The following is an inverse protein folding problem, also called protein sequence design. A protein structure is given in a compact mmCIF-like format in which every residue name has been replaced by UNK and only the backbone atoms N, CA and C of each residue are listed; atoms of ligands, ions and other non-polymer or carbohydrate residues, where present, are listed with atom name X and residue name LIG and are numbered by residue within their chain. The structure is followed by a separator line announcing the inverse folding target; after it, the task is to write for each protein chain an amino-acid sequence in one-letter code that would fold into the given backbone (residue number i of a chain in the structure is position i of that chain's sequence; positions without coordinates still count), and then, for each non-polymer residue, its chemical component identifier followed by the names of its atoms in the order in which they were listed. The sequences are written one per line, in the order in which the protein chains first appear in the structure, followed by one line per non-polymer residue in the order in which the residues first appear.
data_IF_281755722835
#
_entry.id   IF_281755722835
#
_cell.length_a   1.000
_cell.length_b   1.000
_cell.length_c   1.000
_cell.angle_alpha   90.00
_cell.angle_beta   90.00
_cell.angle_gamma   90.00
#
_symmetry.space_group_name_H-M   'P 1'
#
loop_
_entity.id
_entity.type
_entity.pdbx_description
1 polymer ?
#
# COMPACT_ATOMS: atom_id res chain seq x y z
N UNK A 1 1.15 62.44 -9.94
CA UNK A 1 2.37 61.08 -8.68
C UNK A 1 1.49 59.53 -8.29
N UNK A 2 0.59 60.37 -6.54
CA UNK A 2 0.01 59.32 -6.47
C UNK A 2 -0.79 57.90 -7.27
N UNK A 3 -1.26 58.27 -7.98
CA UNK A 3 -2.04 57.91 -9.32
C UNK A 3 -1.44 56.72 -9.63
N UNK A 4 0.04 57.03 -10.46
CA UNK A 4 0.88 55.99 -10.98
C UNK A 4 1.07 54.74 -9.95
N UNK A 5 1.42 55.46 -9.11
CA UNK A 5 2.00 54.66 -7.67
C UNK A 5 1.09 53.38 -7.47
N UNK A 6 0.25 53.76 -7.18
CA UNK A 6 -1.32 52.78 -7.28
C UNK A 6 -1.52 51.90 -8.54
N UNK A 7 -1.38 52.38 -9.31
CA UNK A 7 -1.24 51.18 -10.62
C UNK A 7 -0.72 50.43 -11.23
N UNK A 8 0.77 51.35 -10.99
CA UNK A 8 1.97 50.31 -10.70
C UNK A 8 2.28 49.05 -9.53
N UNK A 9 1.53 49.30 -8.25
CA UNK A 9 1.25 48.33 -7.11
C UNK A 9 0.02 47.00 -7.48
N UNK A 10 -0.87 47.60 -7.86
CA UNK A 10 -2.02 46.89 -8.55
C UNK A 10 -1.45 45.93 -9.70
N UNK A 11 -0.56 46.46 -10.33
CA UNK A 11 -0.10 45.72 -11.24
C UNK A 11 0.90 44.74 -10.85
N UNK A 12 1.71 44.10 -9.67
CA UNK A 12 2.81 44.17 -9.19
C UNK A 12 2.20 42.73 -8.37
N UNK A 13 0.68 43.33 -7.93
CA UNK A 13 -0.04 42.45 -7.22
C UNK A 13 -0.77 41.52 -8.04
N UNK A 14 -1.07 41.73 -8.89
CA UNK A 14 -1.95 40.89 -10.10
C UNK A 14 -0.71 39.98 -10.62
N UNK A 15 0.88 40.76 -11.28
CA UNK A 15 1.45 39.69 -11.57
C UNK A 15 2.10 39.10 -10.23
N UNK A 16 1.99 38.95 -9.22
CA UNK A 16 2.84 38.20 -8.06
C UNK A 16 1.36 37.41 -7.88
N UNK A 17 0.09 36.74 -8.61
CA UNK A 17 -0.94 36.24 -8.26
C UNK A 17 -0.74 35.57 -9.11
N UNK A 18 -0.62 36.03 -10.44
CA UNK A 18 -0.67 35.04 -11.58
C UNK A 18 0.91 34.38 -11.41
N UNK A 19 1.95 34.52 -10.99
CA UNK A 19 2.59 33.47 -10.39
C UNK A 19 2.38 32.48 -9.29
N UNK A 20 1.28 32.73 -9.06
CA UNK A 20 0.75 31.62 -8.23
C UNK A 20 0.00 30.57 -7.99
N UNK A 21 -0.69 30.78 -9.46
CA UNK A 21 -0.80 29.30 -10.30
C UNK A 21 -0.62 28.30 -11.44
N UNK A 22 1.15 27.97 -10.87
CA UNK A 22 1.62 27.02 -11.42
C UNK A 22 1.23 26.05 -10.70
N UNK A 23 -0.04 25.54 -10.78
CA UNK A 23 -0.04 24.14 -10.44
C UNK A 23 1.00 22.92 -11.45
N UNK A 24 1.61 22.95 -10.39
CA UNK A 24 2.51 21.66 -10.24
C UNK A 24 1.87 20.95 -11.21
N UNK A 25 2.38 20.83 -12.82
CA UNK A 25 1.47 19.91 -13.95
C UNK A 25 2.81 19.06 -13.66
N UNK A 26 2.62 17.41 -13.19
CA UNK A 26 3.73 16.61 -13.63
C UNK A 26 4.23 16.78 -15.05
N UNK A 27 5.15 16.95 -15.18
CA UNK A 27 6.21 16.99 -16.46
C UNK A 27 6.98 15.77 -17.14
N UNK A 28 6.14 15.00 -17.83
CA UNK A 28 7.26 13.62 -18.29
C UNK A 28 7.90 13.76 -19.97
N UNK A 29 8.54 13.32 -20.42
CA UNK A 29 8.95 13.38 -21.96
C UNK A 29 8.34 12.56 -22.50
N UNK A 30 7.99 11.12 -21.38
CA UNK A 30 7.41 9.82 -22.08
C UNK A 30 5.89 10.48 -22.59
N UNK A 31 5.38 9.66 -24.20
CA UNK A 31 4.23 9.86 -24.22
C UNK A 31 3.13 9.40 -23.65
N UNK A 32 2.07 10.28 -23.18
CA UNK A 32 0.86 9.54 -22.15
C UNK A 32 -0.01 9.03 -23.14
N UNK A 33 -0.26 8.08 -23.37
CA UNK A 33 -1.15 7.54 -24.07
C UNK A 33 -2.73 7.15 -23.64
N UNK A 34 -3.19 6.97 -22.13
CA UNK A 34 -4.22 7.59 -21.75
C UNK A 34 -4.78 8.15 -21.39
N UNK A 35 -6.11 8.98 -21.71
CA UNK A 35 -6.57 10.39 -21.40
C UNK A 35 -5.80 10.88 -20.53
N UNK A 36 -5.54 12.16 -20.77
CA UNK A 36 -5.63 12.93 -19.55
C UNK A 36 -6.61 13.24 -18.64
N UNK A 37 -6.68 13.14 -17.29
CA UNK A 37 -7.60 13.00 -16.20
C UNK A 37 -8.66 12.77 -15.83
N UNK A 38 -9.09 11.58 -16.99
CA UNK A 38 -10.40 10.55 -16.48
C UNK A 38 -10.23 10.19 -15.15
N UNK A 39 -11.31 10.62 -14.15
CA UNK A 39 -11.78 10.46 -13.12
C UNK A 39 -11.57 8.70 -13.45
N UNK A 40 -11.60 7.74 -13.22
CA UNK A 40 -11.91 6.04 -13.19
C UNK A 40 -12.91 6.21 -12.76
N UNK A 41 -13.80 5.27 -13.11
CA UNK A 41 -14.96 4.91 -12.45
C UNK A 41 -15.34 4.74 -11.29
N UNK A 42 -16.33 5.33 -10.23
CA UNK A 42 -16.63 5.38 -8.82
C UNK A 42 -17.56 4.51 -8.58
N UNK A 43 -17.78 3.69 -7.55
CA UNK A 43 -18.83 2.62 -7.04
C UNK A 43 -19.33 3.12 -5.42
N UNK A 44 -20.17 3.09 -5.47
CA UNK A 44 -20.98 2.87 -3.89
C UNK A 44 -20.91 1.30 -3.69
N UNK A 45 -20.64 0.41 -4.41
CA UNK A 45 -20.82 -1.07 -4.11
C UNK A 45 -20.02 -1.25 -2.93
N UNK A 46 -19.97 -2.37 -1.98
CA UNK A 46 -19.27 -3.18 -1.14
C UNK A 46 -18.81 -3.90 -1.91
N UNK A 47 -17.46 -4.33 -1.20
CA UNK A 47 -16.63 -5.41 -1.69
C UNK A 47 -17.58 -6.91 -1.68
N UNK A 48 -17.49 -7.83 -2.69
CA UNK A 48 -18.09 -9.02 -2.31
C UNK A 48 -17.01 -9.80 -1.42
N UNK A 49 -18.03 -10.26 -0.18
CA UNK A 49 -17.38 -11.35 0.51
C UNK A 49 -16.55 -12.38 -0.08
N UNK A 50 -16.89 -13.25 -1.22
CA UNK A 50 -15.86 -14.23 -1.91
C UNK A 50 -14.84 -13.87 -2.33
N UNK A 51 -15.17 -11.86 -2.99
CA UNK A 51 -13.85 -11.42 -3.54
C UNK A 51 -12.80 -11.02 -2.66
N UNK A 52 -13.34 -10.72 -1.53
CA UNK A 52 -12.34 -10.22 -0.33
C UNK A 52 -11.66 -11.65 0.31
N UNK A 53 -12.26 -12.51 0.39
CA UNK A 53 -11.48 -13.87 0.82
C UNK A 53 -10.20 -14.44 0.05
N UNK A 54 -10.89 -14.07 -1.14
CA UNK A 54 -9.65 -14.62 -2.22
C UNK A 54 -8.51 -13.32 -1.92
N UNK A 55 -8.69 -12.13 -1.96
CA UNK A 55 -7.95 -11.01 -1.60
C UNK A 55 -7.19 -11.58 -0.36
N UNK A 56 -7.42 -12.41 0.94
CA UNK A 56 -6.70 -12.68 2.00
C UNK A 56 -6.10 -13.92 1.65
N UNK A 57 -6.60 -15.02 0.48
CA UNK A 57 -6.01 -15.99 0.80
C UNK A 57 -4.58 -16.11 -0.52
N UNK A 58 -5.04 -14.72 -1.47
CA UNK A 58 -3.81 -14.16 -1.91
C UNK A 58 -2.65 -13.81 -1.66
N UNK A 59 -3.06 -13.11 -0.33
CA UNK A 59 -1.90 -12.12 1.01
C UNK A 59 -1.24 -12.99 1.64
N UNK A 60 -2.12 -14.34 2.37
CA UNK A 60 -1.17 -15.74 2.58
C UNK A 60 -0.69 -16.13 1.85
N UNK A 61 -0.24 -16.33 0.98
CA UNK A 61 -0.45 -17.73 -0.56
C UNK A 61 1.25 -16.52 -0.56
N UNK A 62 1.05 -14.90 -0.89
CA UNK A 62 2.32 -13.80 -1.15
C UNK A 62 3.26 -13.99 0.20
N UNK A 63 2.71 -14.26 1.34
CA UNK A 63 3.46 -13.97 2.81
C UNK A 63 3.97 -15.31 2.79
N UNK A 64 3.86 -16.18 2.57
CA UNK A 64 4.25 -17.79 2.64
C UNK A 64 5.62 -17.70 1.47
N UNK A 65 5.31 -17.20 0.30
CA UNK A 65 6.37 -17.28 -0.47
C UNK A 65 7.58 -16.10 -0.52
N UNK A 66 7.25 -15.25 0.47
CA UNK A 66 8.54 -14.19 0.84
C UNK A 66 9.24 -14.96 2.06
N UNK A 67 10.52 -15.01 1.51
CA UNK A 67 11.26 -16.26 2.46
C UNK A 67 12.74 -15.51 2.70
N UNK A 68 12.34 -14.83 3.64
CA UNK A 68 12.72 -13.71 4.82
C UNK A 68 13.03 -13.82 6.02
N UNK A 69 14.01 -13.68 7.31
CA UNK A 69 14.37 -14.42 8.39
C UNK A 69 14.03 -12.59 9.05
N UNK A 70 14.38 -11.50 8.04
CA UNK A 70 13.98 -10.01 8.51
C UNK A 70 12.52 -9.94 8.69
N UNK A 71 12.80 -8.11 8.81
CA UNK A 71 11.29 -7.56 8.52
C UNK A 71 10.80 -7.55 7.86
N UNK A 72 10.21 -8.23 7.07
CA UNK A 72 8.75 -7.55 5.94
C UNK A 72 7.81 -6.66 5.90
N UNK A 73 7.86 -6.26 4.62
CA UNK A 73 6.84 -5.13 4.60
C UNK A 73 6.61 -4.78 2.86
N UNK A 74 4.96 -4.92 3.23
CA UNK A 74 4.54 -5.40 1.31
C UNK A 74 2.78 -4.66 1.49
N UNK A 75 2.24 -4.40 0.42
CA UNK A 75 1.02 -3.59 0.52
C UNK A 75 0.26 -5.12 -0.95
N UNK A 76 -0.27 -6.00 -0.38
CA UNK A 76 -1.62 -6.45 -1.16
C UNK A 76 -2.14 -6.16 -2.03
N UNK A 77 -2.94 -4.89 -2.07
CA UNK A 77 -3.82 -3.90 -2.30
C UNK A 77 -3.18 -3.18 -3.71
N UNK A 78 -1.63 -2.77 -3.24
CA UNK A 78 -1.07 -2.46 -4.57
C UNK A 78 -0.51 -3.58 -5.61
N UNK A 79 -0.19 -4.50 -4.80
CA UNK A 79 0.22 -6.00 -6.28
C UNK A 79 -0.90 -6.37 -7.00
N UNK A 80 -2.34 -6.50 -5.92
CA UNK A 80 -3.71 -6.73 -6.85
C UNK A 80 -4.02 -6.06 -7.37
N UNK A 81 -3.62 -4.30 -7.40
CA UNK A 81 -3.45 -3.36 -8.48
C UNK A 81 -3.16 -3.61 -10.10
N UNK A 82 -1.65 -3.57 -9.02
CA UNK A 82 -0.38 -4.03 -10.69
C UNK A 82 -1.18 -4.87 -11.43
N UNK A 83 -0.89 -6.06 -10.93
CA UNK A 83 -1.37 -7.25 -11.25
C UNK A 83 -2.88 -7.20 -11.81
N UNK A 84 -3.67 -6.48 -11.63
CA UNK A 84 -4.87 -6.58 -12.11
C UNK A 84 -5.05 -5.91 -13.32
N UNK A 85 -4.26 -4.78 -13.33
CA UNK A 85 -4.09 -4.06 -14.54
C UNK A 85 -3.53 -5.12 -15.90
N UNK A 86 -2.64 -5.75 -15.63
CA UNK A 86 -1.58 -6.60 -16.48
C UNK A 86 -2.67 -7.50 -17.18
N UNK A 87 -3.65 -8.01 -15.96
CA UNK A 87 -4.68 -9.40 -16.30
C UNK A 87 -5.49 -8.73 -17.23
N UNK A 88 -5.98 -7.68 -17.41
CA UNK A 88 -6.99 -7.06 -18.94
C UNK A 88 -5.87 -7.53 -19.70
N UNK A 89 -4.84 -7.48 -19.87
CA UNK A 89 -3.78 -7.69 -21.36
C UNK A 89 -3.91 -9.62 -21.55
N UNK A 90 -3.97 -10.09 -20.48
CA UNK A 90 -3.97 -11.30 -20.82
C UNK A 90 -4.83 -12.21 -21.46
N UNK A 91 -4.46 -13.42 -22.00
CA UNK A 91 -5.21 -14.37 -22.79
C UNK A 91 -4.58 -15.89 -22.46
N UNK A 92 -5.76 -17.16 -22.78
CA UNK A 92 -5.22 -18.30 -22.49
C UNK A 92 -4.91 -18.57 -21.18
N UNK A 93 -3.52 -19.12 -21.32
CA UNK A 93 -3.21 -19.77 -19.99
C UNK A 93 -2.26 -18.95 -19.12
N UNK A 94 -2.09 -17.84 -19.58
CA UNK A 94 -1.44 -17.08 -19.08
C UNK A 94 -2.20 -16.18 -18.47
N UNK A 95 -3.24 -15.47 -18.73
CA UNK A 95 -4.75 -15.74 -17.72
C UNK A 95 -5.47 -16.23 -16.66
N UNK A 96 -5.44 -17.82 -17.25
CA UNK A 96 -5.97 -18.68 -16.87
C UNK A 96 -5.44 -18.67 -15.07
N UNK A 97 -3.46 -18.93 -15.37
CA UNK A 97 -2.82 -18.94 -14.18
C UNK A 97 -2.63 -17.67 -13.33
N UNK A 98 -3.15 -16.33 -13.61
CA UNK A 98 -3.26 -15.09 -13.19
C UNK A 98 -4.59 -15.11 -12.60
N UNK A 99 -5.61 -15.33 -12.83
CA UNK A 99 -6.81 -15.99 -12.45
C UNK A 99 -6.72 -16.49 -11.60
N UNK A 100 -6.12 -17.53 -11.05
CA UNK A 100 -6.13 -18.76 -10.34
C UNK A 100 -5.38 -18.44 -9.26
N UNK A 101 -4.28 -17.30 -9.34
CA UNK A 101 -3.85 -17.24 -8.40
C UNK A 101 -4.45 -15.91 -7.51
N UNK A 102 -5.26 -15.29 -8.50
CA UNK A 102 -6.08 -14.13 -7.54
C UNK A 102 -7.19 -14.87 -6.93
N UNK A 103 -7.63 -16.02 -7.24
CA UNK A 103 -9.03 -16.76 -6.99
C UNK A 103 -10.22 -16.03 -7.37
N UNK A 104 -9.67 -15.21 -8.15
CA UNK A 104 -11.31 -14.56 -9.09
C UNK A 104 -10.65 -14.76 -10.14
N UNK A 105 -12.04 -14.03 -11.22
CA UNK A 105 -11.58 -14.14 -12.93
C UNK A 105 -11.28 -12.15 -12.84
N UNK A 106 -10.86 -12.00 -14.11
CA UNK A 106 -10.20 -10.63 -14.09
C UNK A 106 -11.29 -9.57 -14.21
N UNK A 107 -12.69 -10.11 -14.37
CA UNK A 107 -13.95 -9.26 -14.45
C UNK A 107 -14.05 -8.76 -12.61
N UNK A 108 -14.38 -9.86 -12.19
CA UNK A 108 -14.02 -9.87 -10.19
C UNK A 108 -13.49 -9.51 -9.56
N UNK A 109 -12.17 -8.97 -10.47
CA UNK A 109 -11.00 -8.64 -9.67
C UNK A 109 -11.35 -6.90 -10.24
N UNK A 110 -11.18 -6.76 -11.06
CA UNK A 110 -11.28 -5.48 -11.83
C UNK A 110 -12.97 -4.80 -10.85
N UNK A 111 -13.79 -5.17 -10.38
CA UNK A 111 -15.00 -4.95 -9.55
C UNK A 111 -14.67 -4.96 -8.39
N UNK A 112 -14.17 -5.66 -8.10
CA UNK A 112 -13.50 -5.32 -6.15
C UNK A 112 -12.77 -4.58 -6.14
N UNK A 113 -11.50 -4.78 -7.08
CA UNK A 113 -10.67 -3.28 -6.71
C UNK A 113 -10.88 -1.90 -7.04
N UNK A 114 -12.29 -1.79 -7.75
CA UNK A 114 -12.64 -0.61 -8.04
C UNK A 114 -13.82 -0.33 -6.65
N UNK A 115 -14.44 -1.38 -6.22
CA UNK A 115 -15.09 -0.96 -4.78
C UNK A 115 -14.12 -0.76 -3.54
N UNK A 116 -12.82 -1.40 -3.43
CA UNK A 116 -12.23 -1.11 -2.01
C UNK A 116 -11.44 0.37 -2.71
N UNK A 117 -11.01 1.04 -3.80
CA UNK A 117 -10.06 1.72 -4.10
C UNK A 117 -11.77 3.33 -4.31
N UNK A 118 -12.58 3.14 -4.70
CA UNK A 118 -13.94 3.85 -4.84
C UNK A 118 -14.25 4.87 -3.17
N UNK A 119 -14.05 3.98 -2.66
CA UNK A 119 -14.41 4.46 -1.04
C UNK A 119 -13.23 5.14 -0.21
N UNK A 120 -12.25 5.18 -0.95
CA UNK A 120 -10.62 5.25 -0.31
C UNK A 120 -10.72 7.11 0.81
N UNK A 121 -9.86 7.10 1.39
CA UNK A 121 -10.01 7.97 1.57
C UNK A 121 -8.14 8.64 0.96
N UNK A 122 -8.24 9.28 -0.18
CA UNK A 122 -7.07 10.10 -1.01
C UNK A 122 -6.13 10.83 -0.32
N UNK A 123 -6.66 11.93 0.69
CA UNK A 123 -6.03 12.40 1.35
C UNK A 123 -4.60 11.88 2.88
N UNK A 124 -5.40 10.31 3.18
CA UNK A 124 -4.57 8.98 4.01
C UNK A 124 -4.00 8.11 3.09
N UNK A 125 -5.04 7.65 2.10
CA UNK A 125 -4.13 6.94 1.44
C UNK A 125 -4.21 7.17 -0.26
N UNK A 126 -2.80 7.12 -0.87
CA UNK A 126 -2.36 7.67 -1.77
C UNK A 126 -2.33 6.25 -2.37
N UNK A 127 -3.32 6.51 -3.71
CA UNK A 127 -2.69 5.18 -4.95
C UNK A 127 -3.22 5.92 -6.15
N UNK A 128 -2.04 5.38 -6.85
CA UNK A 128 -1.73 5.78 -8.09
C UNK A 128 -0.80 4.67 -8.81
N UNK A 129 -1.36 4.34 -10.12
CA UNK A 129 -1.46 3.27 -10.92
C UNK A 129 -0.72 3.71 -12.61
N UNK A 130 0.43 2.87 -12.87
CA UNK A 130 0.79 3.70 -14.16
C UNK A 130 1.60 2.13 -14.52
N UNK A 131 1.55 2.09 -15.94
CA UNK A 131 1.90 1.76 -16.99
C UNK A 131 2.59 2.33 -18.02
N UNK A 132 4.51 1.86 -17.88
CA UNK A 132 5.25 2.12 -18.39
C UNK A 132 5.82 1.35 -19.78
N UNK A 133 5.06 1.51 -21.15
CA UNK A 133 5.42 0.63 -22.28
C UNK A 133 6.61 1.13 -23.31
N UNK A 134 7.46 0.03 -23.86
CA UNK A 134 8.83 0.67 -24.76
C UNK A 134 8.10 0.92 -26.06
N UNK A 135 8.44 2.12 -26.41
CA UNK A 135 8.54 2.71 -28.25
C UNK A 135 8.78 1.60 -28.89
N UNK A 136 9.51 0.67 -28.72
CA UNK A 136 10.03 0.15 -30.11
C UNK A 136 9.01 -0.87 -30.14
N UNK A 137 8.15 -0.77 -31.31
CA UNK A 137 7.34 -1.51 -31.97
C UNK A 137 6.18 -2.33 -31.62
N UNK A 138 6.02 -1.62 -30.57
CA UNK A 138 4.14 -1.74 -29.66
C UNK A 138 2.78 -0.64 -30.56
N UNK A 139 1.93 -1.80 -30.81
CA UNK A 139 1.01 -1.26 -30.74
C UNK A 139 -0.07 -2.04 -30.04
N UNK A 140 -0.32 -0.73 -28.73
CA UNK A 140 -1.45 -0.96 -27.68
C UNK A 140 -3.09 -0.92 -28.33
N UNK A 141 -3.35 -1.78 -27.79
CA UNK A 141 -4.97 -2.36 -28.54
C UNK A 141 -5.79 -1.28 -27.53
N UNK A 142 -6.22 -0.21 -28.21
CA UNK A 142 -7.08 1.04 -27.35
C UNK A 142 -8.09 0.22 -26.25
N UNK A 143 -9.18 -1.03 -26.46
CA UNK A 143 -9.51 -1.91 -25.70
C UNK A 143 -9.30 -2.05 -24.16
N UNK A 144 -7.43 -2.36 -24.41
CA UNK A 144 -7.20 -2.33 -22.86
C UNK A 144 -6.33 -1.04 -22.23
N UNK A 145 -6.65 -0.08 -23.28
CA UNK A 145 -6.43 1.51 -22.40
C UNK A 145 -7.79 1.74 -21.92
N UNK A 146 -8.90 1.60 -22.53
CA UNK A 146 -10.11 1.80 -21.84
C UNK A 146 -10.26 1.17 -20.32
N UNK A 147 -10.06 -0.06 -20.62
CA UNK A 147 -10.64 -1.01 -18.95
C UNK A 147 -9.78 -0.31 -17.96
N UNK A 148 -8.77 -0.07 -18.31
CA UNK A 148 -7.77 0.46 -17.45
C UNK A 148 -7.46 1.78 -16.99
N UNK A 149 -7.97 2.23 -17.31
CA UNK A 149 -8.73 4.03 -17.33
C UNK A 149 -9.61 3.79 -16.37
N UNK A 150 -10.99 3.11 -16.99
CA UNK A 150 -12.30 3.34 -16.50
C UNK A 150 -11.96 2.53 -15.11
N UNK A 151 -10.89 1.23 -14.86
CA UNK A 151 -11.14 0.55 -13.35
C UNK A 151 -10.20 0.83 -12.46
N UNK A 152 -8.86 1.48 -12.78
CA UNK A 152 -7.94 1.45 -12.45
C UNK A 152 -7.47 3.18 -12.47
N UNK A 153 -7.76 4.23 -13.20
CA UNK A 153 -7.72 5.40 -13.69
C UNK A 153 -6.35 5.50 -13.65
N UNK A 154 -5.69 4.47 -14.23
CA UNK A 154 -4.34 4.13 -14.87
C UNK A 154 -3.81 5.41 -15.60
N UNK A 155 -2.14 5.71 -15.45
CA UNK A 155 -1.65 6.74 -16.61
C UNK A 155 -0.60 5.89 -17.25
N UNK A 156 -0.98 5.76 -18.44
CA UNK A 156 -0.62 4.55 -19.55
C UNK A 156 0.44 5.44 -20.35
N UNK A 157 1.78 4.83 -20.54
CA UNK A 157 3.16 6.04 -20.69
C UNK A 157 3.60 5.02 -21.87
N UNK A 158 3.97 5.66 -23.41
CA UNK A 158 5.13 5.20 -24.48
C UNK A 158 6.36 6.33 -23.76
N UNK A 159 7.07 4.77 -23.60
CA UNK A 159 8.51 5.98 -23.41
C UNK A 159 9.61 4.97 -24.33
N UNK A 160 11.08 6.10 -24.21
CA UNK A 160 12.28 4.64 -25.02
C UNK A 160 13.34 3.98 -23.96
N UNK A 161 12.90 3.56 -22.74
CA UNK A 161 13.42 3.09 -21.62
C UNK A 161 15.12 3.33 -21.52
N UNK A 162 14.97 4.36 -21.71
CA UNK A 162 16.55 4.81 -21.54
C UNK A 162 16.70 5.81 -20.25
N UNK A 163 17.52 6.58 -19.50
CA UNK A 163 17.78 7.36 -18.92
C UNK A 163 16.69 8.33 -18.14
N UNK A 164 15.68 8.70 -19.07
CA UNK A 164 15.34 9.95 -19.56
C UNK A 164 13.50 8.64 -18.78
N UNK A 165 13.77 7.92 -19.29
CA UNK A 165 12.54 6.52 -18.48
C UNK A 165 12.40 6.85 -16.97
N UNK A 166 13.77 6.39 -16.97
CA UNK A 166 13.96 6.11 -15.09
C UNK A 166 13.87 7.25 -14.38
N UNK A 167 13.80 9.09 -15.28
CA UNK A 167 13.90 10.19 -14.14
C UNK A 167 12.06 10.46 -14.83
N UNK A 168 11.53 10.20 -15.51
CA UNK A 168 10.34 10.27 -15.31
C UNK A 168 9.30 9.25 -14.54
N UNK A 169 9.68 8.09 -14.55
CA UNK A 169 9.17 7.24 -13.35
C UNK A 169 9.33 7.77 -12.13
N UNK A 170 10.71 7.90 -12.22
CA UNK A 170 11.03 8.27 -10.46
C UNK A 170 10.12 9.93 -9.91
N UNK A 171 10.12 10.51 -11.32
CA UNK A 171 9.02 12.02 -10.89
C UNK A 171 7.53 11.67 -10.66
N UNK A 172 7.50 10.74 -11.36
CA UNK A 172 6.13 10.34 -10.99
C UNK A 172 5.46 9.49 -9.90
N UNK A 173 6.34 8.80 -9.54
CA UNK A 173 6.26 8.39 -7.95
C UNK A 173 6.06 9.09 -6.96
N UNK A 174 7.50 10.31 -7.11
CA UNK A 174 7.57 11.16 -6.69
C UNK A 174 6.62 12.15 -5.93
N UNK A 175 5.64 12.28 -7.00
CA UNK A 175 4.83 13.14 -7.23
C UNK A 175 3.48 12.78 -6.89
N UNK A 176 3.06 11.30 -6.67
CA UNK A 176 1.52 10.96 -6.60
C UNK A 176 2.30 10.42 -5.07
N UNK A 177 3.21 10.05 -4.51
CA UNK A 177 3.64 9.84 -2.87
C UNK A 177 4.12 11.01 -2.36
N UNK A 178 3.47 12.04 -2.74
CA UNK A 178 3.89 13.38 -2.19
C UNK A 178 5.34 13.31 -1.35
N UNK A 179 6.73 12.89 -2.31
CA UNK A 179 7.72 12.80 -1.68
C UNK A 179 7.96 11.60 -0.85
N UNK A 180 7.20 10.81 -0.63
CA UNK A 180 7.66 9.68 0.39
C UNK A 180 8.64 8.49 -0.61
N UNK A 181 8.44 8.48 -1.46
CA UNK A 181 9.26 7.61 -2.81
C UNK A 181 9.37 8.56 -3.50
N UNK A 182 10.80 9.00 -2.97
CA UNK A 182 11.53 9.69 -3.95
C UNK A 182 12.50 9.04 -5.47
N UNK A 183 12.94 8.14 -5.29
CA UNK A 183 13.05 7.05 -6.20
C UNK A 183 12.81 5.89 -6.01
N UNK A 184 12.35 5.23 -6.92
CA UNK A 184 11.72 4.02 -7.39
C UNK A 184 12.85 2.84 -8.07
N UNK A 185 13.47 3.23 -9.02
CA UNK A 185 14.58 2.73 -10.06
C UNK A 185 15.71 3.80 -10.26
N UNK A 186 17.03 2.88 -10.14
CA UNK A 186 17.78 3.51 -10.38
C UNK A 186 18.29 3.41 -11.81
N UNK A 187 18.35 2.21 -12.33
CA UNK A 187 18.39 1.63 -13.76
C UNK A 187 17.23 0.99 -14.41
N UNK A 188 16.91 1.19 -15.86
CA UNK A 188 15.95 0.02 -16.46
C UNK A 188 17.07 -0.46 -17.61
N UNK A 189 16.41 -2.04 -17.30
CA UNK A 189 16.71 -2.76 -18.09
C UNK A 189 16.50 -2.54 -19.77
N UNK A 190 17.32 -2.13 -20.79
CA UNK A 190 16.95 -2.15 -21.98
C UNK A 190 16.28 -3.16 -22.85
N UNK A 191 15.95 -4.43 -22.37
CA UNK A 191 15.47 -5.44 -22.94
C UNK A 191 14.00 -5.41 -22.26
N UNK A 192 13.34 -4.80 -21.21
CA UNK A 192 12.11 -4.30 -21.06
C UNK A 192 11.44 -4.23 -21.35
N UNK A 193 9.76 -4.60 -21.93
CA UNK A 193 9.02 -4.04 -22.65
C UNK A 193 7.61 -3.47 -21.94
N UNK A 194 7.84 -3.72 -20.54
CA UNK A 194 6.69 -3.32 -19.73
C UNK A 194 7.37 -3.09 -18.25
N UNK A 195 7.09 -1.91 -17.86
CA UNK A 195 6.98 -1.97 -16.30
C UNK A 195 5.63 -1.56 -15.61
N UNK A 196 5.15 -2.33 -14.31
CA UNK A 196 4.05 -1.80 -14.24
C UNK A 196 4.19 -1.05 -12.70
N UNK A 197 3.73 -0.12 -12.20
CA UNK A 197 3.79 1.04 -10.96
C UNK A 197 2.92 0.91 -10.34
N UNK A 198 2.47 0.59 -9.42
CA UNK A 198 1.75 1.36 -8.42
C UNK A 198 2.39 1.63 -6.99
N UNK A 199 2.55 2.89 -6.96
CA UNK A 199 2.61 3.66 -6.19
C UNK A 199 1.39 4.19 -5.11
N UNK A 200 1.94 3.99 -3.91
CA UNK A 200 1.32 3.45 -2.54
C UNK A 200 1.81 4.78 -1.57
N UNK A 201 1.38 5.10 -0.74
CA UNK A 201 1.76 6.29 0.26
C UNK A 201 0.38 6.10 1.31
N UNK A 202 0.87 6.11 2.10
CA UNK A 202 -0.17 5.91 3.37
C UNK A 202 0.66 6.95 4.76
N UNK A 203 -0.08 8.40 4.88
CA UNK A 203 -0.08 9.28 5.66
C UNK A 203 -1.35 9.44 6.71
N UNK A 204 -1.31 8.79 7.63
CA UNK A 204 -2.48 8.64 8.51
C UNK A 204 -2.01 8.99 10.00
N UNK A 205 -2.68 10.39 10.76
CA UNK A 205 -2.32 10.87 11.99
C UNK A 205 -3.29 9.62 12.85
N UNK A 206 -2.90 9.38 14.03
CA UNK A 206 -3.41 8.81 15.17
C UNK A 206 -5.13 9.70 15.44
N UNK A 207 -6.17 8.89 15.65
CA UNK A 207 -7.27 9.69 15.93
C UNK A 207 -7.07 10.11 17.69
N UNK A 208 -5.72 9.59 18.26
CA UNK A 208 -5.54 10.18 19.57
C UNK A 208 -4.22 9.63 19.38
N UNK A 209 -2.97 10.97 19.29
CA UNK A 209 -1.78 10.98 19.39
C UNK A 209 -1.70 10.97 20.50
N UNK A 210 -0.18 10.21 20.47
CA UNK A 210 0.59 10.11 21.97
C UNK A 210 1.24 11.35 22.58
N UNK A 211 1.23 11.10 23.40
CA UNK A 211 2.30 12.88 24.84
C UNK A 211 3.11 12.51 25.03
N UNK A 212 4.04 13.43 25.14
CA UNK A 212 5.26 13.02 25.53
C UNK A 212 5.42 11.88 26.88
N UNK A 213 4.61 12.37 27.88
CA UNK A 213 4.48 11.54 29.06
C UNK A 213 4.15 9.74 28.82
N UNK A 214 3.51 9.55 27.64
CA UNK A 214 3.28 8.17 27.01
C UNK A 214 4.34 7.57 26.41
N UNK A 215 4.86 8.12 26.01
CA UNK A 215 6.68 8.06 25.36
C UNK A 215 8.05 7.70 25.77
N UNK A 216 8.37 6.37 26.71
CA UNK A 216 9.27 6.11 27.16
C UNK A 216 10.40 4.67 26.63
N UNK A 217 11.78 4.85 26.75
CA UNK A 217 12.57 3.80 26.91
C UNK A 217 12.30 2.70 26.99
N UNK A 218 11.80 1.33 26.40
CA UNK A 218 11.70 0.42 26.67
C UNK A 218 12.80 -0.66 25.90
N UNK A 219 12.21 -2.07 26.19
CA UNK A 219 13.21 -2.99 25.39
C UNK A 219 12.17 -3.78 24.10
N UNK A 220 12.65 -4.20 23.09
CA UNK A 220 12.55 -4.91 22.04
C UNK A 220 13.28 -6.24 21.89
N UNK A 221 13.02 -7.68 22.33
CA UNK A 221 13.69 -8.87 22.01
C UNK A 221 13.39 -9.13 20.68
N UNK A 222 14.78 -9.01 20.04
CA UNK A 222 14.50 -9.57 18.24
C UNK A 222 14.06 -11.20 18.40
N UNK A 223 14.15 -11.79 17.05
CA UNK A 223 13.74 -13.16 16.76
C UNK A 223 14.98 -13.99 17.08
N UNK A 224 16.40 -13.19 17.26
CA UNK A 224 17.74 -13.78 17.97
C UNK A 224 17.84 -13.49 19.20
N UNK A 225 16.95 -13.24 19.66
CA UNK A 225 16.71 -13.30 21.61
C UNK A 225 17.45 -12.02 21.78
N UNK A 226 18.05 -11.06 20.81
CA UNK A 226 18.91 -9.72 20.98
C UNK A 226 18.17 -8.66 21.68
N UNK A 227 17.78 -8.01 22.84
CA UNK A 227 17.75 -6.85 23.05
C UNK A 227 18.25 -5.68 22.65
N UNK A 228 17.06 -4.71 22.37
CA UNK A 228 17.44 -3.39 21.72
C UNK A 228 16.33 -2.56 22.62
N UNK A 229 17.08 -1.55 22.97
CA UNK A 229 16.05 0.29 23.25
C UNK A 229 15.46 0.56 22.13
N UNK A 230 14.53 0.69 22.59
CA UNK A 230 13.71 1.20 21.66
C UNK A 230 12.43 2.11 22.27
N UNK A 231 11.55 3.40 21.68
CA UNK A 231 10.98 4.23 22.20
C UNK A 231 9.33 3.51 21.81
N UNK A 232 8.74 3.21 23.12
CA UNK A 232 7.86 2.55 23.02
C UNK A 232 6.57 3.46 23.78
N UNK A 233 5.54 3.59 22.79
CA UNK A 233 4.13 4.57 22.74
C UNK A 233 3.52 3.49 23.56
N UNK A 234 2.79 4.53 24.52
CA UNK A 234 1.64 3.75 25.60
C UNK A 234 0.43 4.64 25.62
N UNK A 235 -1.00 3.81 25.31
CA UNK A 235 -1.88 4.30 25.16
C UNK A 235 -2.94 3.10 25.56
N UNK A 236 -3.84 3.21 26.10
CA UNK A 236 -5.31 2.60 26.81
C UNK A 236 -6.40 2.21 25.70
N UNK A 237 -6.56 1.34 24.75
CA UNK A 237 -7.32 1.23 24.07
C UNK A 237 -8.53 0.66 24.77
N UNK A 238 -10.02 1.01 23.96
CA UNK A 238 -11.38 0.52 24.40
C UNK A 238 -11.98 -1.00 23.19
N UNK A 239 -10.71 -1.35 22.53
CA UNK A 239 -11.01 -2.66 21.67
C UNK A 239 -9.57 -3.47 21.51
N UNK A 240 -9.78 -4.53 21.19
CA UNK A 240 -8.46 -5.46 20.62
C UNK A 240 -8.68 -6.52 19.84
N UNK A 241 -7.77 -6.87 19.33
CA UNK A 241 -8.08 -8.21 18.55
C UNK A 241 -8.12 -9.37 19.19
N UNK A 242 -8.04 -10.54 19.68
CA UNK A 242 -7.84 -11.97 19.86
C UNK A 242 -8.17 -12.71 18.55
N UNK A 243 -7.71 -13.74 18.15
CA UNK A 243 -8.12 -15.11 17.69
C UNK A 243 -7.03 -16.40 17.66
N UNK A 244 -7.39 -17.37 17.84
CA UNK A 244 -6.31 -18.82 17.92
C UNK A 244 -5.32 -18.32 19.00
N UNK A 245 -5.70 -17.80 20.18
CA UNK A 245 -4.72 -17.54 21.00
C UNK A 245 -3.61 -16.31 20.62
N UNK A 246 -3.04 -15.56 19.54
CA UNK A 246 -2.88 -14.56 19.16
C UNK A 246 -4.01 -13.19 19.92
N UNK A 247 -2.58 -11.96 20.24
CA UNK A 247 -3.60 -10.92 20.73
C UNK A 247 -3.16 -9.60 20.27
N UNK A 248 -3.82 -8.56 19.74
CA UNK A 248 -3.31 -7.77 19.11
C UNK A 248 -4.11 -6.24 19.42
N UNK A 249 -2.85 -5.28 19.42
CA UNK A 249 -3.47 -3.91 19.27
C UNK A 249 -3.99 -3.31 18.36
N UNK A 250 -5.37 -2.73 18.36
CA UNK A 250 -6.12 -1.78 17.28
C UNK A 250 -5.99 -0.68 17.67
N UNK A 251 -5.34 0.35 16.78
CA UNK A 251 -4.94 2.09 17.26
C UNK A 251 -5.64 2.60 15.90
N UNK A 252 -6.87 3.50 16.16
CA UNK A 252 -7.40 4.15 14.66
C UNK A 252 -6.87 5.53 14.57
N UNK A 253 -6.64 5.31 13.27
CA UNK A 253 -6.16 6.68 12.19
C UNK A 253 -7.17 7.99 12.30
N UNK A 254 -7.21 9.05 12.68
CA UNK A 254 -8.29 9.80 12.40
C UNK A 254 -9.27 9.82 11.16
N UNK A 255 -10.43 9.76 11.67
CA UNK A 255 -11.52 9.49 10.88
C UNK A 255 -11.69 8.23 10.79
N UNK A 256 -10.98 7.04 12.04
CA UNK A 256 -12.05 5.93 12.15
C UNK A 256 -11.77 4.58 10.51
N UNK A 257 -11.74 5.05 10.03
CA UNK A 257 -11.29 4.53 8.50
C UNK A 257 -10.20 3.56 8.45
N UNK A 258 -9.40 3.82 8.65
CA UNK A 258 -7.67 3.30 8.65
C UNK A 258 -7.88 3.35 10.26
N UNK A 259 -6.92 2.16 10.37
CA UNK A 259 -6.57 1.09 11.68
C UNK A 259 -5.24 0.43 11.45
N UNK A 260 -4.24 1.10 11.84
CA UNK A 260 -3.26 -0.24 13.03
C UNK A 260 -3.22 -1.37 13.45
N UNK A 261 -2.86 -2.22 13.16
CA UNK A 261 -2.81 -3.28 14.04
C UNK A 261 -1.38 -3.85 14.38
N UNK A 262 -1.46 -3.82 15.34
CA UNK A 262 0.02 -4.61 15.88
C UNK A 262 -0.58 -6.26 16.85
N UNK A 263 0.07 -7.08 16.00
CA UNK A 263 -0.64 -8.78 16.55
C UNK A 263 0.54 -9.44 16.95
N UNK A 264 0.99 -10.19 18.33
CA UNK A 264 1.09 -10.58 19.11
C UNK A 264 0.75 -12.40 18.64
N UNK A 265 2.00 -13.06 18.05
CA UNK A 265 1.43 -14.42 17.73
C UNK A 265 1.42 -15.35 19.22
N UNK A 266 1.11 -16.22 19.14
CA UNK A 266 0.48 -17.39 20.49
C UNK A 266 1.98 -17.35 20.67
N UNK A 267 1.72 -17.54 22.70
CA UNK A 267 3.57 -18.18 23.03
C UNK A 267 4.21 -19.35 22.16
N UNK A 268 5.33 -19.05 21.67
CA UNK A 268 6.31 -19.86 21.01
C UNK A 268 6.50 -19.89 19.78
N UNK A 269 5.28 -19.30 19.21
CA UNK A 269 5.27 -19.10 17.98
C UNK A 269 5.82 -18.00 17.04
N UNK A 270 6.60 -18.59 15.98
CA UNK A 270 6.85 -16.81 14.98
C UNK A 270 5.72 -16.63 14.98
N UNK A 271 5.64 -15.19 14.35
CA UNK A 271 4.79 -14.71 13.19
C UNK A 271 4.61 -15.53 11.86
N UNK A 272 5.77 -15.75 11.37
CA UNK A 272 5.42 -16.46 10.38
C UNK A 272 4.92 -17.89 10.57
N UNK A 273 4.99 -18.81 11.55
CA UNK A 273 4.62 -19.98 11.82
C UNK A 273 3.04 -19.77 11.90
N UNK A 274 2.42 -18.56 12.60
CA UNK A 274 1.27 -18.42 12.94
C UNK A 274 0.49 -17.97 11.79
N UNK A 275 0.96 -16.95 10.70
CA UNK A 275 0.69 -16.88 9.63
C UNK A 275 0.42 -18.25 8.71
N UNK A 276 1.26 -18.86 8.93
CA UNK A 276 1.26 -20.14 8.33
C UNK A 276 0.07 -21.07 8.81
N UNK A 277 -0.61 -20.86 10.21
CA UNK A 277 -1.33 -21.76 10.83
C UNK A 277 -2.93 -21.30 10.13
N UNK A 278 -2.86 -20.01 9.58
CA UNK A 278 -4.76 -19.36 9.55
C UNK A 278 -5.02 -19.50 8.31
N UNK A 279 -6.00 -20.11 7.63
CA UNK A 279 -6.97 -19.65 6.55
C UNK A 279 -7.12 -18.45 6.68
N UNK A 280 -7.73 -18.08 5.52
CA UNK A 280 -8.58 -16.51 4.96
C UNK A 280 -9.05 -16.48 5.52
N UNK A 281 -10.23 -17.15 6.08
CA UNK A 281 -11.38 -16.83 7.06
C UNK A 281 -10.96 -16.18 8.14
N UNK A 282 -10.07 -17.18 8.89
CA UNK A 282 -9.37 -16.85 9.90
C UNK A 282 -8.27 -15.33 9.92
N UNK A 283 -7.85 -15.46 9.03
CA UNK A 283 -7.30 -14.00 9.18
C UNK A 283 -8.00 -12.99 9.26
N UNK A 284 -9.21 -12.88 7.59
CA UNK A 284 -10.11 -11.71 8.01
C UNK A 284 -10.77 -11.63 9.15
N UNK A 285 -11.29 -12.71 10.42
CA UNK A 285 -11.78 -12.92 11.80
C UNK A 285 -11.14 -12.73 12.41
N UNK A 286 -9.10 -12.73 12.84
CA UNK A 286 -8.50 -11.58 13.20
C UNK A 286 -8.67 -10.48 13.23
N UNK A 287 -8.36 -9.71 11.79
CA UNK A 287 -8.44 -8.41 11.87
C UNK A 287 -9.74 -7.55 11.71
N UNK A 288 -10.56 -8.16 11.79
CA UNK A 288 -12.11 -7.62 11.01
C UNK A 288 -13.11 -7.85 12.57
N UNK A 289 -12.77 -9.12 13.21
CA UNK A 289 -13.50 -9.14 14.57
C UNK A 289 -12.79 -8.54 15.42
N UNK A 290 -13.17 -7.22 15.87
CA UNK A 290 -13.35 -6.15 16.96
C UNK A 290 -13.81 -7.00 18.72
N UNK A 291 -12.70 -7.24 19.50
CA UNK A 291 -13.41 -7.55 20.87
C UNK A 291 -13.24 -6.23 21.71
N UNK A 292 -14.39 -5.82 22.01
CA UNK A 292 -14.30 -4.58 23.37
C UNK A 292 -13.99 -4.71 24.61
N UNK A 293 -13.42 -3.45 24.98
CA UNK A 293 -12.81 -4.20 26.58
C UNK A 293 -11.78 -3.14 27.13
N UNK A 294 -10.81 -3.12 28.00
CA UNK A 294 -10.12 -2.34 28.08
C UNK A 294 -8.61 -2.79 27.68
N UNK A 295 -7.61 -2.30 26.95
CA UNK A 295 -6.51 -2.97 26.50
C UNK A 295 -5.52 -1.89 27.05
N UNK A 296 -4.36 -2.02 27.72
CA UNK A 296 -3.25 -1.55 27.62
C UNK A 296 -2.21 -1.97 26.86
N UNK A 297 -1.77 -1.09 25.85
CA UNK A 297 -0.78 -1.15 24.66
C UNK A 297 0.12 -0.43 25.14
N UNK A 298 1.18 -0.81 24.26
CA UNK A 298 2.57 -0.47 24.09
C UNK A 298 2.74 -0.66 22.61
N UNK A 299 3.10 0.03 21.89
CA UNK A 299 3.55 0.14 20.37
C UNK A 299 5.11 1.09 20.13
N UNK A 300 6.21 -0.04 19.58
CA UNK A 300 7.46 0.58 19.27
C UNK A 300 7.49 1.30 18.22
N UNK A 301 7.92 2.60 18.49
CA UNK A 301 7.95 3.45 17.35
C UNK A 301 9.29 2.97 16.08
N UNK A 302 8.96 3.05 15.36
CA UNK A 302 10.02 2.11 13.79
C UNK A 302 9.73 2.71 12.84
N UNK A 303 11.03 2.53 11.86
CA UNK A 303 10.53 2.82 10.37
C UNK A 303 10.91 1.77 9.79
N UNK A 304 10.66 1.25 8.92
CA UNK A 304 10.73 0.21 7.64
C UNK A 304 10.71 0.75 6.31
N UNK A 305 11.93 0.85 5.66
CA UNK A 305 11.91 0.98 4.04
C UNK A 305 12.54 -0.14 3.50
N UNK A 306 11.44 -0.61 2.40
CA UNK A 306 11.73 -2.32 1.52
C UNK A 306 11.34 -2.12 0.43
N UNK A 307 12.49 -2.64 -0.21
CA UNK A 307 12.27 -2.61 -1.93
C UNK A 307 12.55 -4.69 -1.84
N UNK A 308 11.28 -4.84 -2.96
CA UNK A 308 11.18 -6.41 -2.72
C UNK A 308 10.69 -6.40 -4.25
N UNK A 309 11.17 -7.74 -4.87
CA UNK A 309 10.75 -8.40 -6.31
C UNK A 309 9.83 -9.47 -5.80
N UNK A 310 8.74 -9.85 -6.58
CA UNK A 310 7.95 -10.78 -6.26
C UNK A 310 7.47 -11.46 -7.74
N UNK A 311 8.81 -11.74 -8.46
CA UNK A 311 8.75 -12.74 -9.64
C UNK A 311 8.38 -14.11 -9.27
N UNK A 312 9.63 -14.26 -8.53
CA UNK A 312 9.85 -15.58 -7.79
C UNK A 312 8.18 -16.36 -7.49
N UNK A 313 7.96 -15.29 -5.72
CA UNK A 313 6.83 -15.35 -5.60
C UNK A 313 5.49 -16.17 -6.35
N UNK A 314 5.58 -14.73 -7.06
CA UNK A 314 4.23 -15.05 -8.13
C UNK A 314 4.38 -16.48 -8.90
N UNK A 315 5.38 -16.57 -9.15
CA UNK A 315 5.64 -17.98 -9.58
C UNK A 315 5.19 -18.92 -9.36
N UNK A 316 5.67 -19.19 -8.24
CA UNK A 316 5.20 -20.43 -7.15
C UNK A 316 4.28 -20.74 -6.78
N UNK A 317 3.04 -19.36 -7.27
CA UNK A 317 2.22 -19.52 -6.98
C UNK A 317 1.31 -19.72 -7.63
N UNK A 318 1.97 -20.02 -8.84
CA UNK A 318 1.28 -20.15 -9.93
C UNK A 318 1.09 -19.79 -11.61
N UNK A 319 1.45 -18.41 -11.48
CA UNK A 319 1.23 -17.81 -12.27
C UNK A 319 2.95 -17.54 -13.39
N UNK A 320 3.75 -18.56 -13.88
CA UNK A 320 4.96 -18.32 -14.16
C UNK A 320 4.63 -18.33 -15.31
N UNK A 321 4.15 -18.36 -16.39
CA UNK A 321 3.60 -18.26 -17.56
C UNK A 321 3.84 -16.67 -17.53
N UNK A 322 3.77 -16.17 -17.38
CA UNK A 322 3.59 -14.47 -17.06
C UNK A 322 4.60 -13.87 -17.30
N UNK A 323 5.68 -14.74 -16.81
CA UNK A 323 6.87 -14.05 -16.95
C UNK A 323 7.70 -14.48 -17.53
N UNK A 324 7.74 -15.45 -18.65
CA UNK A 324 8.42 -16.28 -19.62
C UNK A 324 7.91 -16.21 -21.28
N UNK A 325 8.41 -16.34 -22.33
CA UNK A 325 8.52 -15.89 -23.65
C UNK A 325 7.06 -16.92 -24.43
N UNK A 326 6.84 -17.83 -23.36
CA UNK A 326 5.39 -18.16 -23.23
C UNK A 326 4.37 -17.45 -22.80
N UNK A 327 4.46 -15.79 -22.32
CA UNK A 327 3.34 -15.30 -21.81
C UNK A 327 2.46 -15.06 -23.04
N UNK A 328 1.26 -14.60 -23.03
CA UNK A 328 -0.05 -14.30 -23.76
C UNK A 328 -0.60 -13.19 -23.31
N UNK A 329 -0.09 -12.13 -23.70
CA UNK A 329 -0.48 -10.87 -23.66
C UNK A 329 -0.99 -9.89 -24.50
N UNK A 330 -1.46 -10.54 -25.76
CA UNK A 330 -2.32 -10.21 -27.13
C UNK A 330 -3.09 -9.25 -27.35
N UNK A 331 -4.02 -9.14 -25.73
CA UNK A 331 -5.18 -8.18 -25.28
C UNK A 331 -4.06 -6.54 -25.26
N UNK A 332 -2.91 -6.94 -24.73
CA UNK A 332 -2.39 -5.40 -25.04
C UNK A 332 -1.93 -4.79 -26.52
N UNK A 333 -1.11 -5.99 -27.15
CA UNK A 333 -0.41 -5.66 -28.55
C UNK A 333 -0.39 -7.38 -29.13
N UNK A 334 -1.59 -7.16 -30.23
CA UNK A 334 -1.40 -8.36 -30.95
C UNK A 334 -0.16 -8.75 -31.90
N UNK A 335 0.73 -8.15 -32.42
CA UNK A 335 1.55 -7.96 -32.81
C UNK A 335 3.23 -8.41 -32.05
N UNK A 336 2.90 -7.78 -30.60
CA UNK A 336 4.68 -8.27 -30.19
C UNK A 336 4.66 -9.19 -28.99
N UNK A 337 5.26 -10.55 -28.91
CA UNK A 337 5.49 -10.96 -27.83
C UNK A 337 5.78 -10.17 -26.59
N UNK A 338 5.12 -9.94 -25.28
CA UNK A 338 5.39 -9.31 -23.82
C UNK A 338 4.98 -10.28 -22.92
N UNK A 339 5.94 -10.00 -22.09
CA UNK A 339 6.01 -10.81 -20.37
C UNK A 339 6.22 -9.97 -19.82
N UNK A 340 6.02 -10.02 -18.50
CA UNK A 340 6.37 -9.39 -17.30
C UNK A 340 7.81 -9.28 -16.92
N UNK A 341 8.33 -8.39 -16.97
CA UNK A 341 9.88 -8.35 -17.09
C UNK A 341 9.84 -8.60 -14.98
N UNK A 342 9.35 -7.54 -14.51
CA UNK A 342 9.09 -7.40 -13.29
C UNK A 342 8.27 -7.44 -12.06
N UNK A 343 7.96 -7.85 -10.98
CA UNK A 343 7.18 -6.88 -10.33
C UNK A 343 7.71 -6.38 -9.12
N UNK A 344 7.57 -5.06 -8.79
CA UNK A 344 8.59 -4.48 -7.97
C UNK A 344 7.97 -4.12 -7.12
N UNK A 345 7.75 -3.83 -5.73
CA UNK A 345 7.28 -2.94 -4.47
C UNK A 345 8.15 -2.20 -3.95
N UNK A 346 8.11 -0.84 -3.18
CA UNK A 346 8.52 -0.17 -2.65
C UNK A 346 8.01 0.52 -1.77
N UNK A 347 7.96 -0.29 -0.24
CA UNK A 347 7.39 0.04 0.75
C UNK A 347 8.31 0.83 1.92
N UNK A 348 7.07 1.95 2.39
CA UNK A 348 8.12 3.12 3.09
C UNK A 348 6.71 2.58 4.16
N UNK A 349 6.91 2.75 5.74
CA UNK A 349 6.12 2.87 7.32
C UNK A 349 7.16 3.58 7.95
N UNK A 350 6.11 4.53 8.51
CA UNK A 350 7.20 5.38 9.74
C UNK A 350 5.69 5.62 10.84
N UNK A 351 6.59 4.56 11.51
CA UNK A 351 5.36 4.73 13.14
C UNK A 351 5.69 5.19 14.36
N UNK A 352 5.48 6.54 14.29
CA UNK A 352 5.43 7.18 15.66
C UNK A 352 4.60 7.97 16.40
N UNK A 353 4.90 8.91 17.28
CA UNK A 353 3.88 8.95 17.92
C UNK A 353 2.47 10.35 17.47
N UNK A 354 2.79 11.11 16.22
CA UNK A 354 1.91 11.38 15.70
C UNK A 354 0.29 10.68 14.93
N UNK A 355 1.20 9.24 14.12
CA UNK A 355 0.78 8.47 13.63
C UNK A 355 1.56 7.79 12.86
N UNK A 356 1.26 6.67 11.27
CA UNK A 356 2.30 6.62 10.40
C UNK A 356 2.30 8.06 9.56
N UNK A 357 3.51 7.96 9.81
CA UNK A 357 4.47 9.59 8.72
C UNK A 357 3.68 10.96 8.88
N UNK A 358 3.98 11.33 10.33
CA UNK A 358 2.91 12.61 10.17
C UNK A 358 4.34 13.82 10.69
N UNK A 359 4.36 15.12 10.02
CA UNK A 359 5.15 16.19 10.51
C UNK A 359 4.02 17.05 12.08
N UNK A 360 4.75 17.62 12.98
CA UNK A 360 4.75 17.90 14.36
C UNK A 360 3.25 18.64 14.26
N UNK A 361 2.38 18.26 15.02
CA UNK A 361 1.65 19.72 15.87
C UNK A 361 1.04 19.06 17.07
N UNK A 362 1.17 19.93 18.14
CA UNK A 362 0.49 19.85 19.22
C UNK A 362 -0.68 19.86 19.86
N UNK A 363 -1.65 18.58 20.23
CA UNK A 363 -2.96 18.74 20.91
C UNK A 363 -2.81 18.10 22.63
N UNK A 364 -3.78 18.60 23.01
CA UNK A 364 -3.64 18.06 24.72
C UNK A 364 -4.85 17.92 24.60
N UNK A 365 -5.11 16.61 24.98
CA UNK A 365 -6.84 15.65 25.36
C UNK A 365 -6.67 15.25 26.73
N UNK A 366 -7.66 15.00 27.29
CA UNK A 366 -7.72 14.61 28.57
C UNK A 366 -8.75 13.44 28.58
N UNK A 367 -7.92 12.29 29.64
CA UNK A 367 -8.94 11.14 29.38
C UNK A 367 -9.22 10.74 30.55
N UNK A 368 -10.93 10.86 30.40
CA UNK A 368 -11.88 10.27 31.36
C UNK A 368 -11.41 8.80 32.24
N UNK A 369 -11.28 8.23 33.14
CA UNK A 369 -10.97 6.72 34.04
C UNK A 369 -12.22 6.70 34.29
N UNK A 370 -12.99 5.28 33.88
CA UNK A 370 -14.04 4.58 33.97
C UNK A 370 -13.52 3.40 34.70
N UNK A 371 -14.08 2.55 35.77
CA UNK A 371 -13.35 1.63 36.44
C UNK A 371 -14.37 0.60 35.37
N UNK A 372 -13.40 -0.53 34.36
CA UNK A 372 -14.49 -1.56 33.53
C UNK A 372 -14.22 -2.58 34.62
N UNK A 373 -15.45 -3.23 34.52
CA UNK A 373 -15.71 -4.83 35.25
C UNK A 373 -14.99 -6.07 34.61
N UNK A 374 -14.71 -5.99 33.40
CA UNK A 374 -14.06 -6.46 32.53
C UNK A 374 -12.36 -6.58 32.72
N UNK A 375 -11.67 -7.77 32.91
CA UNK A 375 -10.20 -7.89 33.06
C UNK A 375 -9.61 -7.09 32.19
N UNK A 376 -8.31 -6.06 32.40
CA UNK A 376 -7.52 -5.45 31.54
C UNK A 376 -6.70 -6.47 30.48
N UNK A 377 -6.39 -6.35 29.58
CA UNK A 377 -5.79 -7.23 28.76
C UNK A 377 -4.35 -5.97 28.29
N UNK A 378 -3.22 -6.85 28.28
CA UNK A 378 -1.89 -6.13 28.59
C UNK A 378 -1.75 -6.45 27.20
N UNK A 379 -0.69 -5.88 26.08
CA UNK A 379 -1.06 -5.76 24.86
C UNK A 379 1.18 -4.88 24.37
N UNK A 380 1.93 -5.95 24.50
CA UNK A 380 3.24 -5.40 24.47
C UNK A 380 3.73 -5.91 23.10
N UNK A 381 4.18 -4.65 22.28
CA UNK A 381 4.85 -4.95 21.10
C UNK A 381 5.86 -5.21 21.02
N UNK A 382 7.00 -5.67 22.44
CA UNK A 382 8.40 -5.72 22.60
C UNK A 382 9.14 -7.19 22.59
N UNK A 383 8.20 -7.43 21.14
CA UNK A 383 8.60 -9.10 20.86
C UNK A 383 8.18 -9.39 19.16
N UNK A 384 8.73 -10.05 18.59
CA UNK A 384 8.47 -10.51 17.24
C UNK A 384 6.98 -10.29 16.96
N UNK A 385 6.59 -8.99 15.84
CA UNK A 385 4.89 -9.02 16.02
C UNK A 385 4.50 -9.13 14.27
N UNK A 386 3.55 -8.90 14.16
CA UNK A 386 2.86 -8.91 12.79
C UNK A 386 2.13 -7.50 12.92
N UNK A 387 2.13 -6.93 11.66
CA UNK A 387 1.83 -5.52 11.36
C UNK A 387 0.85 -5.22 10.36
N UNK A 388 -0.49 -4.42 10.28
CA UNK A 388 -1.36 -4.28 9.45
C UNK A 388 -1.47 -2.87 9.26
N UNK A 389 -1.65 -2.31 8.22
CA UNK A 389 -2.82 -1.16 7.97
C UNK A 389 -4.29 -1.55 7.60
N UNK A 390 -4.95 -1.84 8.42
CA UNK A 390 -6.61 -1.96 7.85
C UNK A 390 -7.34 -1.30 7.30
N UNK A 391 -7.88 -1.26 6.26
CA UNK A 391 -9.82 -0.09 5.62
C UNK A 391 -10.14 -0.95 6.75
N UNK A 392 -10.99 -0.72 8.11
CA UNK A 392 -12.31 -1.22 8.73
C UNK A 392 -13.36 -0.98 8.19
N UNK A 393 -13.67 -0.30 6.88
CA UNK A 393 -14.75 -0.08 6.28
C UNK A 393 -15.04 -0.98 5.28
N UNK A 394 -13.25 -1.70 4.55
CA UNK A 394 -13.57 -2.53 3.62
C UNK A 394 -13.48 -4.11 4.35
N UNK A 395 -12.47 -3.81 5.05
CA UNK A 395 -11.62 -5.22 6.10
C UNK A 395 -10.42 -5.09 5.26
N UNK A 396 -9.89 -4.72 4.04
CA UNK A 396 -9.06 -4.89 3.18
C UNK A 396 -7.62 -4.62 3.97
N UNK A 397 -6.76 -5.37 3.71
CA UNK A 397 -5.45 -4.97 3.99
C UNK A 397 -4.41 -4.20 3.21
N UNK A 398 -4.23 -2.73 3.76
CA UNK A 398 -3.38 -1.66 2.86
C UNK A 398 -2.01 -2.31 2.78
N UNK A 399 -1.36 -2.27 3.84
CA UNK A 399 0.00 -2.42 4.19
C UNK A 399 0.12 -3.67 4.91
N UNK A 400 0.88 -4.56 5.15
CA UNK A 400 1.31 -5.28 5.86
C UNK A 400 2.59 -5.97 6.74
N UNK A 401 3.00 -6.62 7.51
CA UNK A 401 4.58 -7.05 7.50
C UNK A 401 4.91 -7.29 8.33
N UNK A 402 5.77 -8.07 9.08
CA UNK A 402 6.53 -8.30 10.21
C UNK A 402 7.31 -7.33 10.72
N UNK A 403 7.78 -6.95 11.82
CA UNK A 403 9.01 -6.60 12.58
C UNK A 403 9.55 -7.86 13.61
N UNK A 404 10.35 -8.13 12.88
CA UNK A 404 11.59 -9.57 13.42
C UNK A 404 12.30 -8.88 14.62
N UNK A 405 13.38 -8.04 14.08
CA UNK A 405 14.44 -7.23 14.80
C UNK A 405 14.19 -5.62 14.41
N UNK A 406 14.79 -4.74 15.47
CA UNK A 406 15.25 -3.69 15.21
C UNK A 406 16.74 -3.28 14.74
N UNK A 407 16.45 -2.23 14.06
CA UNK A 407 17.85 -2.14 12.93
C UNK A 407 18.14 -0.40 14.14
#
# INVERSE_FOLDING_TARGET
MKFILRAALVLLVCMGILCCFFSCTLHTEAELLSKRYRKGKTTTATPEEKAMLAAYNFTLSLYSEIQNDGNQLFSPLSLLLALGMTANGAEGDTKSQMEQVFGMTTEELNNFLLAVCSTSNQNTLKLAQSMWLSEHNLNVEQSFLDVNEEYYGASIYKAPFDHTTVKDINRWVDYYTDGMIPTLLDQINPATVLYLISAMAFDGKWETPYTKNQIREGLFVDNNGISHTISMMSSTESVYLSHKGAVGALKYYKGGRYAFAGILPPDGMTPRDFMASLSAEELQTLLCSVNHGKANVQIPAFSLSLSQTFNEALSNMGMASAFTSEANFSKIDKTSPLSISEVKQNTFMDINAEGTKAAAATSVGIAKTSLDPFGEVEIHLDSPFLFVILDIETGMPILMGTMNTIE
#
